data_IF_106681733082
#
_entry.id   IF_106681733082
#
_cell.length_a   1.000
_cell.length_b   1.000
_cell.length_c   1.000
_cell.angle_alpha   90.00
_cell.angle_beta   90.00
_cell.angle_gamma   90.00
#
_symmetry.space_group_name_H-M   'P 1'
#
loop_
_entity.id
_entity.type
_entity.pdbx_description
1 polymer ?
#
# COMPACT_ATOMS: atom_id res chain seq x y z
N UNK A 1 14.06 -14.69 0.27
CA UNK A 1 13.15 -14.04 -0.67
C UNK A 1 13.27 -12.31 -0.37
N UNK A 2 14.13 -11.78 -0.72
CA UNK A 2 13.23 -10.13 -0.96
C UNK A 2 12.10 -9.62 -0.83
N UNK A 3 11.66 -9.50 0.10
CA UNK A 3 10.22 -8.60 -0.12
C UNK A 3 10.12 -7.23 -1.35
N UNK A 4 9.70 -6.89 -1.91
CA UNK A 4 9.94 -6.21 -3.04
C UNK A 4 9.78 -4.58 -2.53
N UNK A 5 8.80 -4.68 -1.63
CA UNK A 5 8.94 -3.19 -0.61
C UNK A 5 8.94 -3.45 0.78
N UNK A 6 9.26 -2.69 1.66
CA UNK A 6 9.66 -2.26 2.94
C UNK A 6 8.40 -2.29 3.25
N UNK A 7 8.05 -2.42 4.71
CA UNK A 7 6.98 -2.08 5.81
C UNK A 7 6.83 -0.77 5.96
N UNK A 8 7.84 0.08 5.57
CA UNK A 8 7.61 1.27 5.77
C UNK A 8 7.19 1.94 4.16
N UNK A 9 7.61 1.61 2.93
CA UNK A 9 6.73 1.56 2.05
C UNK A 9 5.97 1.40 2.12
N UNK A 10 5.39 0.59 2.15
CA UNK A 10 3.59 -0.44 1.96
C UNK A 10 2.67 1.13 3.48
N UNK A 11 3.43 1.09 4.30
CA UNK A 11 2.77 2.44 5.39
C UNK A 11 2.24 3.50 4.65
N UNK A 12 3.76 3.74 3.84
CA UNK A 12 3.56 4.87 2.91
C UNK A 12 2.31 5.10 1.96
N UNK A 13 2.31 3.93 1.26
CA UNK A 13 1.22 3.60 0.06
C UNK A 13 -0.42 3.40 0.65
N UNK A 14 -0.68 3.31 2.26
CA UNK A 14 -1.54 2.76 2.70
C UNK A 14 -1.89 4.71 3.23
N UNK A 15 -1.08 4.79 3.63
CA UNK A 15 -1.60 6.47 3.89
C UNK A 15 -1.54 7.44 2.78
N UNK A 16 -0.96 7.02 1.58
CA UNK A 16 -1.24 8.08 0.02
C UNK A 16 -2.84 7.71 0.10
N UNK A 17 -3.15 6.32 0.05
CA UNK A 17 -4.79 6.29 -0.06
C UNK A 17 -5.52 6.60 0.99
N UNK A 18 -5.26 6.86 2.44
CA UNK A 18 -6.03 7.45 3.26
C UNK A 18 -6.45 9.18 2.83
N UNK A 19 -4.72 10.14 2.41
CA UNK A 19 -4.94 11.38 1.73
C UNK A 19 -6.16 11.15 1.07
N UNK A 20 -6.63 10.57 0.28
CA UNK A 20 -7.07 10.56 -0.73
C UNK A 20 -7.05 10.24 -2.25
N UNK A 21 -5.71 9.29 -2.40
CA UNK A 21 -5.33 8.95 -3.48
C UNK A 21 -6.50 8.00 -3.97
N UNK A 22 -6.45 7.49 -5.23
CA UNK A 22 -7.20 6.27 -5.49
C UNK A 22 -6.21 5.26 -5.54
N UNK A 23 -6.71 3.89 -4.91
CA UNK A 23 -6.10 3.01 -5.15
C UNK A 23 -5.65 2.21 -6.46
N UNK A 24 -6.43 2.59 -7.26
CA UNK A 24 -6.08 2.44 -8.65
C UNK A 24 -4.76 3.02 -9.17
N UNK A 25 -5.01 4.21 -9.13
CA UNK A 25 -3.72 5.28 -9.29
C UNK A 25 -2.58 5.01 -8.58
N UNK A 26 -2.73 4.71 -7.63
CA UNK A 26 -1.81 4.03 -6.53
C UNK A 26 -1.11 3.31 -6.76
N UNK A 27 -1.84 1.58 -7.46
CA UNK A 27 -1.11 0.49 -7.81
C UNK A 27 -0.52 0.63 -9.10
N UNK A 28 -0.90 1.47 -9.88
CA UNK A 28 -0.46 1.89 -11.33
C UNK A 28 1.26 2.54 -10.99
N UNK A 29 0.75 3.42 -10.22
CA UNK A 29 2.29 4.29 -10.00
C UNK A 29 3.86 3.99 -9.33
N UNK A 30 2.87 3.01 -8.43
CA UNK A 30 4.10 1.77 -7.34
C UNK A 30 4.09 0.84 -8.20
N UNK A 31 3.70 0.61 -9.11
CA UNK A 31 3.81 -1.05 -9.65
C UNK A 31 3.03 -2.16 -8.92
N UNK A 32 2.18 -2.05 -8.48
CA UNK A 32 1.97 -3.41 -7.49
C UNK A 32 0.08 -3.51 -7.72
N UNK A 33 -0.39 -4.64 -7.19
CA UNK A 33 -1.84 -4.92 -7.74
C UNK A 33 -2.93 -4.13 -6.39
N UNK A 34 -4.17 -3.96 -7.02
CA UNK A 34 -5.27 -3.90 -5.76
C UNK A 34 -5.11 -4.85 -4.46
N UNK A 35 -5.23 -6.35 -4.99
CA UNK A 35 -4.80 -7.26 -4.03
C UNK A 35 -4.17 -6.86 -3.19
N UNK A 36 -2.58 -6.66 -3.51
CA UNK A 36 -1.52 -6.26 -2.60
C UNK A 36 -1.42 -5.18 -1.76
N UNK A 37 -2.79 -4.19 -2.09
CA UNK A 37 -2.96 -3.28 -1.13
C UNK A 37 -3.95 -3.34 -0.17
N UNK A 38 -4.84 -3.81 -0.37
CA UNK A 38 -5.56 -4.65 0.43
C UNK A 38 -5.12 -5.77 1.54
N UNK A 39 -4.59 -6.70 1.07
CA UNK A 39 -3.80 -7.36 2.18
C UNK A 39 -2.93 -6.18 3.34
N UNK A 40 -2.08 -5.87 2.41
CA UNK A 40 -1.60 -4.62 3.32
C UNK A 40 -2.35 -3.73 4.62
N UNK A 41 -3.40 -3.10 3.78
CA UNK A 41 -4.52 -2.56 4.39
C UNK A 41 -4.77 -3.54 5.57
N UNK A 42 -5.29 -4.90 5.25
CA UNK A 42 -5.79 -5.77 6.38
C UNK A 42 -4.07 -5.98 7.63
N UNK A 43 -2.98 -5.70 6.73
CA UNK A 43 -1.75 -6.09 8.01
C UNK A 43 -1.43 -4.80 8.99
N UNK A 44 -1.79 -3.51 8.34
CA UNK A 44 -1.34 -2.73 8.77
C UNK A 44 -1.76 -1.50 9.18
N UNK A 45 -3.04 -1.77 8.49
CA UNK A 45 -3.86 -0.24 7.97
C UNK A 45 -4.75 -0.47 10.04
N UNK A 46 -4.27 -0.93 10.60
CA UNK A 46 -4.33 -0.42 12.32
C UNK A 46 -3.79 0.15 13.16
N UNK A 47 -2.31 -0.15 12.71
CA UNK A 47 -0.98 0.77 13.43
C UNK A 47 -0.55 1.99 12.67
N UNK A 48 -1.30 2.83 13.81
CA UNK A 48 -1.43 3.96 14.12
C UNK A 48 -0.04 4.55 14.73
#
# INVERSE_FOLDING_TARGET
MKKRFSEEQIIGFLREAEAGLPVKELCRKHGFSEASYYLWRSKFGGMS
#
